data_IF_215202148296
#
_entry.id   IF_215202148296
#
_cell.length_a   1.000
_cell.length_b   1.000
_cell.length_c   1.000
_cell.angle_alpha   90.00
_cell.angle_beta   90.00
_cell.angle_gamma   90.00
#
_symmetry.space_group_name_H-M   'P 1'
#
loop_
_entity.id
_entity.type
_entity.pdbx_description
1 polymer ?
#
# COMPACT_ATOMS: atom_id res chain seq x y z
N UNK A 1 -21.67 -19.05 -36.00
CA UNK A 1 -20.15 -18.53 -36.08
C UNK A 1 -19.73 -20.56 -35.62
N UNK A 2 -18.60 -21.07 -36.31
CA UNK A 2 -18.20 -22.33 -36.43
C UNK A 2 -17.86 -22.69 -35.37
N UNK A 3 -17.61 -23.40 -34.91
CA UNK A 3 -17.00 -24.31 -33.32
C UNK A 3 -15.66 -23.81 -33.28
N UNK A 4 -15.00 -23.90 -34.39
CA UNK A 4 -13.50 -23.30 -34.08
C UNK A 4 -13.07 -21.57 -34.01
N UNK A 5 -13.83 -21.23 -34.51
CA UNK A 5 -13.90 -19.80 -33.98
C UNK A 5 -14.29 -18.99 -32.61
N UNK A 6 -15.87 -20.22 -31.64
CA UNK A 6 -15.64 -20.11 -30.28
C UNK A 6 -14.66 -20.62 -29.38
N UNK A 7 -13.72 -21.70 -30.25
CA UNK A 7 -12.88 -22.26 -29.42
C UNK A 7 -11.32 -21.39 -29.31
N UNK A 8 -10.99 -20.44 -30.46
CA UNK A 8 -10.05 -19.55 -30.62
C UNK A 8 -10.59 -18.31 -29.80
N UNK A 9 -11.28 -17.75 -29.68
CA UNK A 9 -11.87 -17.06 -28.94
C UNK A 9 -11.56 -16.99 -27.27
N UNK A 10 -12.12 -18.07 -27.24
CA UNK A 10 -11.96 -18.54 -25.69
C UNK A 10 -10.60 -18.26 -24.92
N UNK A 11 -9.98 -19.29 -26.32
CA UNK A 11 -8.00 -19.36 -26.01
C UNK A 11 -7.85 -18.22 -25.63
N UNK A 12 -7.88 -17.06 -26.48
CA UNK A 12 -7.49 -16.28 -26.41
C UNK A 12 -7.61 -15.07 -25.02
N UNK A 13 -8.95 -15.38 -24.69
CA UNK A 13 -9.83 -14.44 -23.41
C UNK A 13 -9.27 -15.08 -22.53
N UNK A 14 -8.70 -16.30 -22.20
CA UNK A 14 -8.03 -17.01 -21.52
C UNK A 14 -6.74 -16.74 -21.23
N UNK A 15 -5.60 -16.46 -22.21
CA UNK A 15 -4.74 -15.81 -22.36
C UNK A 15 -4.17 -14.23 -21.35
N UNK A 16 -5.45 -13.66 -21.79
CA UNK A 16 -5.68 -12.44 -21.79
C UNK A 16 -5.44 -12.24 -20.29
N UNK A 17 -6.55 -13.18 -19.35
CA UNK A 17 -6.46 -12.98 -18.00
C UNK A 17 -5.61 -13.41 -17.10
N UNK A 18 -4.98 -14.67 -17.92
CA UNK A 18 -3.58 -14.90 -16.87
C UNK A 18 -2.75 -13.75 -16.98
N UNK A 19 -2.21 -13.10 -18.25
CA UNK A 19 -1.46 -12.00 -18.56
C UNK A 19 -1.48 -10.79 -17.78
N UNK A 20 -3.22 -10.51 -17.40
CA UNK A 20 -3.41 -9.01 -15.94
C UNK A 20 -3.19 -9.90 -15.04
N UNK A 21 -3.74 -11.31 -14.61
CA UNK A 21 -3.11 -11.78 -13.41
C UNK A 21 -2.17 -11.25 -12.77
N UNK A 22 -0.90 -11.77 -13.71
CA UNK A 22 0.31 -11.88 -13.13
C UNK A 22 0.75 -11.01 -13.68
N UNK A 23 0.37 -9.61 -14.18
CA UNK A 23 1.16 -8.13 -14.26
C UNK A 23 1.05 -7.25 -12.74
N UNK A 24 2.36 -7.04 -12.04
CA UNK A 24 2.23 -6.45 -10.55
C UNK A 24 1.91 -4.92 -10.87
N UNK A 25 1.01 -4.35 -10.03
CA UNK A 25 0.69 -3.24 -10.23
C UNK A 25 0.78 -2.47 -8.92
N UNK A 26 1.23 -1.33 -9.33
CA UNK A 26 1.92 -0.68 -8.25
C UNK A 26 0.55 -0.01 -7.11
N UNK A 27 0.81 -0.07 -5.96
CA UNK A 27 -0.31 0.36 -5.09
C UNK A 27 0.58 1.11 -4.24
N UNK A 28 -0.23 2.28 -4.11
CA UNK A 28 0.77 3.38 -3.02
C UNK A 28 -0.46 2.68 -1.56
N UNK A 29 0.72 3.01 -0.23
CA UNK A 29 -0.59 2.87 1.06
C UNK A 29 -2.22 4.07 0.76
N UNK A 30 -2.77 3.62 1.30
CA UNK A 30 -3.99 4.11 1.41
C UNK A 30 -4.24 5.59 2.03
N UNK A 31 -4.69 6.37 1.48
CA UNK A 31 -4.60 7.59 2.21
C UNK A 31 -5.44 7.37 3.70
N UNK A 32 -6.39 6.81 3.52
CA UNK A 32 -7.29 6.53 5.04
C UNK A 32 -6.63 5.75 5.81
N UNK A 33 -5.55 4.91 5.31
CA UNK A 33 -4.57 4.45 6.18
C UNK A 33 -4.51 5.07 7.92
N UNK A 34 -4.68 4.25 8.58
CA UNK A 34 -4.37 4.85 10.10
C UNK A 34 -2.91 4.98 9.89
N UNK A 35 -2.48 5.61 10.83
CA UNK A 35 -0.81 6.19 11.24
C UNK A 35 -0.47 6.91 12.55
N UNK A 36 -0.09 7.01 13.33
CA UNK A 36 0.63 7.33 14.76
C UNK A 36 1.21 8.52 14.20
N UNK A 37 1.31 9.74 14.37
CA UNK A 37 1.71 10.96 14.33
C UNK A 37 2.51 11.49 16.07
N UNK A 38 4.02 11.43 16.08
CA UNK A 38 4.18 12.07 17.41
C UNK A 38 4.63 13.39 17.49
N UNK A 39 3.94 14.20 17.92
CA UNK A 39 3.87 16.08 17.42
C UNK A 39 5.63 16.43 18.03
N UNK A 40 5.80 15.30 19.22
CA UNK A 40 6.82 16.10 19.88
C UNK A 40 7.94 16.10 19.21
N UNK A 41 8.13 14.55 18.83
CA UNK A 41 9.79 14.41 17.80
C UNK A 41 9.56 14.75 16.38
N UNK A 42 7.85 14.97 15.74
CA UNK A 42 7.75 15.43 14.52
C UNK A 42 8.22 14.38 13.70
N UNK A 43 7.25 13.10 13.70
CA UNK A 43 7.44 11.86 13.05
C UNK A 43 6.14 11.45 13.18
N UNK A 44 6.02 10.53 11.95
CA UNK A 44 5.16 9.91 11.97
C UNK A 44 5.22 8.45 11.68
N UNK A 45 4.51 7.05 12.20
CA UNK A 45 4.40 6.11 11.80
C UNK A 45 3.68 4.81 11.83
N UNK A 46 3.59 3.80 10.71
CA UNK A 46 2.51 3.42 10.54
C UNK A 46 2.13 2.19 12.30
N UNK A 47 0.91 1.81 12.93
CA UNK A 47 1.41 1.04 14.08
C UNK A 47 1.56 -0.20 14.42
N UNK A 48 1.74 -0.77 13.33
CA UNK A 48 2.91 -2.06 13.67
C UNK A 48 4.43 -1.27 13.08
N UNK A 49 4.56 -0.36 12.86
CA UNK A 49 5.75 0.59 13.05
C UNK A 49 6.57 1.27 14.28
N UNK A 50 5.72 1.58 14.79
CA UNK A 50 5.18 2.69 15.92
C UNK A 50 7.00 2.08 17.20
N UNK A 51 7.96 2.78 17.72
CA UNK A 51 8.77 2.68 18.66
C UNK A 51 8.48 3.47 19.55
N UNK A 52 7.95 2.18 20.90
CA UNK A 52 7.36 2.76 22.03
C UNK A 52 8.81 3.07 23.15
N UNK A 53 10.11 3.06 22.52
CA UNK A 53 11.13 3.66 23.16
C UNK A 53 11.29 4.89 22.90
N UNK A 54 10.94 5.22 21.85
CA UNK A 54 11.09 6.97 21.58
C UNK A 54 9.48 7.69 21.70
N UNK A 55 8.71 6.95 21.93
CA UNK A 55 7.42 7.63 22.35
C UNK A 55 7.48 8.70 23.40
N UNK A 56 6.73 10.31 22.39
CA UNK A 56 6.68 11.35 23.51
C UNK A 56 5.25 10.75 24.68
N UNK A 57 4.44 11.86 25.08
CA UNK A 57 3.10 11.71 25.70
C UNK A 57 2.35 12.70 24.63
N UNK A 58 2.75 13.08 23.14
CA UNK A 58 2.16 13.87 22.94
C UNK A 58 1.82 13.64 21.34
N UNK A 59 1.17 12.44 21.39
CA UNK A 59 0.71 11.83 20.10
C UNK A 59 -0.58 11.60 19.60
N UNK A 60 -0.72 11.32 18.86
CA UNK A 60 -2.19 11.57 18.03
C UNK A 60 -2.45 10.26 17.10
N UNK A 61 -3.50 9.43 16.83
CA UNK A 61 -4.06 8.63 15.50
C UNK A 61 -4.78 9.22 14.58
N UNK A 62 -4.31 9.86 13.30
CA UNK A 62 -4.48 10.32 11.87
C UNK A 62 -4.79 9.21 10.99
N UNK A 63 -4.92 9.68 9.71
CA UNK A 63 -4.87 9.34 8.46
C UNK A 63 -3.44 9.83 7.83
N UNK A 64 -3.03 8.73 6.86
CA UNK A 64 -1.80 8.37 6.51
C UNK A 64 -2.01 10.08 5.66
N UNK A 65 -3.06 10.82 5.02
CA UNK A 65 -3.06 11.70 4.08
C UNK A 65 -3.27 12.81 5.37
N UNK A 66 -3.39 12.67 6.52
CA UNK A 66 -3.36 13.88 7.27
C UNK A 66 -1.86 14.15 8.04
N UNK A 67 -1.17 13.15 7.72
CA UNK A 67 0.08 12.72 8.51
C UNK A 67 0.87 13.60 7.46
N UNK A 68 0.84 13.04 5.93
CA UNK A 68 1.38 13.74 4.96
C UNK A 68 1.38 15.32 4.91
N UNK A 69 0.35 15.66 5.54
CA UNK A 69 -0.12 17.26 5.42
C UNK A 69 0.54 18.18 6.32
N UNK A 70 0.92 17.33 7.55
CA UNK A 70 1.62 17.83 8.23
C UNK A 70 3.58 17.84 8.19
N UNK A 71 3.44 17.05 7.34
CA UNK A 71 5.00 16.93 6.81
C UNK A 71 6.06 16.30 7.43
N UNK A 72 5.88 15.83 8.39
CA UNK A 72 6.40 15.24 9.23
C UNK A 72 6.73 13.64 8.57
N UNK A 73 8.21 13.71 8.82
CA UNK A 73 8.98 12.35 7.93
C UNK A 73 9.14 11.31 8.99
N UNK A 74 8.82 10.21 8.20
CA UNK A 74 8.89 8.57 8.75
C UNK A 74 9.56 8.68 10.12
N UNK A 75 8.91 7.91 11.18
CA UNK A 75 9.85 7.33 11.92
C UNK A 75 11.43 6.59 12.49
N UNK A 76 10.86 5.83 11.34
CA UNK A 76 12.08 4.75 11.22
C UNK A 76 11.82 3.69 9.85
N UNK A 77 12.97 3.19 9.38
CA UNK A 77 13.34 2.82 8.40
C UNK A 77 11.62 1.37 8.15
N UNK A 78 10.87 0.83 8.82
CA UNK A 78 10.16 0.13 8.76
C UNK A 78 8.91 1.29 8.20
N UNK A 79 8.60 2.38 8.68
CA UNK A 79 7.67 3.28 8.29
C UNK A 79 7.92 3.64 6.90
N UNK A 80 9.12 4.05 6.57
CA UNK A 80 9.66 4.43 5.11
C UNK A 80 9.31 3.15 4.50
N UNK A 81 9.26 2.25 4.53
CA UNK A 81 9.27 1.13 3.41
C UNK A 81 7.78 0.77 3.21
N UNK A 82 6.86 0.78 5.12
CA UNK A 82 5.54 0.93 4.80
C UNK A 82 4.80 2.06 3.82
N UNK A 83 5.65 3.13 3.51
CA UNK A 83 5.12 4.43 2.87
C UNK A 83 5.53 4.40 1.53
N UNK A 84 6.18 3.54 1.45
CA UNK A 84 6.45 3.49 -0.21
C UNK A 84 5.55 2.40 -0.92
N UNK A 85 5.20 2.60 -2.60
CA UNK A 85 4.75 2.23 -2.79
C UNK A 85 4.78 0.70 -3.24
N UNK A 86 4.18 -0.55 -3.03
CA UNK A 86 3.77 -1.76 -3.23
C UNK A 86 3.79 -2.34 -4.45
N UNK A 87 4.30 -3.29 -5.03
CA UNK A 87 3.97 -3.63 -6.27
C UNK A 87 3.49 -5.19 -5.65
N UNK A 88 1.78 -5.08 -6.15
CA UNK A 88 1.10 -6.37 -5.72
C UNK A 88 0.10 -7.34 -6.91
N UNK A 89 0.33 -8.36 -7.14
CA UNK A 89 -0.10 -8.91 -8.32
C UNK A 89 -2.07 -9.45 -7.61
N UNK A 90 -2.58 -9.60 -8.37
CA UNK A 90 -4.05 -10.07 -8.38
C UNK A 90 -3.92 -11.36 -7.63
N UNK A 91 -2.95 -12.06 -7.93
CA UNK A 91 -2.73 -13.05 -6.88
C UNK A 91 -1.97 -13.81 -5.70
N UNK A 92 -1.41 -12.47 -5.38
CA UNK A 92 -0.93 -12.26 -3.89
C UNK A 92 -1.12 -10.90 -3.35
N UNK A 93 -2.41 -11.42 -2.21
CA UNK A 93 -2.65 -10.23 -1.36
C UNK A 93 -1.66 -9.90 -0.22
#
# INVERSE_FOLDING_TARGET
MSKKYFIITAVIIIVLLLVVAFIPFKQNPSSTSRVVVDHFNHKYAFPSCYDYEKASNYIDEVTYKDAQDLKYPPMNTCTEEKAKPQYKSLLKR
#
